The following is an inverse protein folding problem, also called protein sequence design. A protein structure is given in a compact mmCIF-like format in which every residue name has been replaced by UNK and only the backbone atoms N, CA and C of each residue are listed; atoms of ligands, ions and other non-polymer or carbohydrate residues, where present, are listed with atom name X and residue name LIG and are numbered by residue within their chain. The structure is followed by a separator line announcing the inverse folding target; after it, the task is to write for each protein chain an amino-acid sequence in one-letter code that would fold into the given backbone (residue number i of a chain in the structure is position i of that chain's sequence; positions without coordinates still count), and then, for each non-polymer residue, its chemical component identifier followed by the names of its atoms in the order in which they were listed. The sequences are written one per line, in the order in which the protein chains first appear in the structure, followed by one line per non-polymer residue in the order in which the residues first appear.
data_IF_495114908889
#
_entry.id   IF_495114908889
#
_cell.length_a   1.000
_cell.length_b   1.000
_cell.length_c   1.000
_cell.angle_alpha   90.00
_cell.angle_beta   90.00
_cell.angle_gamma   90.00
#
_symmetry.space_group_name_H-M   'P 1'
#
loop_
_entity.id
_entity.type
_entity.pdbx_description
1 polymer ?
#
# COMPACT_ATOMS: atom_id res chain seq x y z
N UNK A 1 -29.43 -5.04 14.93
CA UNK A 1 -28.50 -5.63 14.51
C UNK A 1 -26.89 -5.42 13.75
N UNK A 2 -26.54 -5.02 14.44
CA UNK A 2 -25.22 -4.61 13.54
C UNK A 2 -24.18 -5.74 13.69
N UNK A 3 -24.05 -6.02 12.17
CA UNK A 3 -22.92 -7.16 11.66
C UNK A 3 -21.57 -7.44 11.94
N UNK A 4 -21.77 -8.78 12.42
CA UNK A 4 -20.81 -9.59 13.11
C UNK A 4 -19.68 -9.67 11.69
N UNK A 5 -20.54 -9.89 10.29
CA UNK A 5 -19.50 -9.47 9.49
C UNK A 5 -17.97 -8.31 9.42
N UNK A 6 -18.60 -6.88 9.55
CA UNK A 6 -17.95 -5.61 9.83
C UNK A 6 -16.44 -6.41 10.56
N UNK A 7 -16.97 -6.97 11.87
CA UNK A 7 -15.73 -7.36 13.17
C UNK A 7 -14.62 -8.23 12.04
N UNK A 8 -15.42 -9.05 11.46
CA UNK A 8 -14.51 -10.37 10.79
C UNK A 8 -13.91 -9.83 9.77
N UNK A 9 -14.56 -8.41 9.11
CA UNK A 9 -13.30 -8.14 7.74
C UNK A 9 -12.76 -7.02 8.02
N UNK A 10 -12.86 -6.47 9.40
CA UNK A 10 -11.54 -5.56 9.54
C UNK A 10 -10.68 -6.57 10.39
N UNK A 11 -10.32 -7.45 10.91
CA UNK A 11 -9.63 -8.44 11.46
C UNK A 11 -8.81 -8.99 10.39
N UNK A 12 -9.53 -9.79 9.65
CA UNK A 12 -9.02 -9.93 8.11
C UNK A 12 -7.82 -9.47 7.21
N UNK A 13 -8.31 -7.82 7.39
CA UNK A 13 -7.90 -6.52 6.07
C UNK A 13 -6.67 -6.19 7.22
N UNK A 14 -6.77 -6.20 8.63
CA UNK A 14 -5.44 -5.89 9.28
C UNK A 14 -4.70 -6.61 9.39
N UNK A 15 -4.55 -8.48 9.42
CA UNK A 15 -4.01 -8.90 9.23
C UNK A 15 -2.90 -9.38 7.41
N UNK A 16 -3.85 -8.65 6.79
CA UNK A 16 -3.10 -8.05 5.10
C UNK A 16 -2.10 -7.19 5.38
N UNK A 17 -2.96 -6.59 5.78
CA UNK A 17 -1.67 -5.28 6.05
C UNK A 17 -0.57 -5.59 6.87
N UNK A 18 -0.41 -6.30 7.83
CA UNK A 18 0.91 -6.99 8.73
C UNK A 18 1.78 -7.68 7.47
N UNK A 19 0.94 -8.63 6.57
CA UNK A 19 1.52 -9.40 5.93
C UNK A 19 2.12 -8.62 4.96
N UNK A 20 1.78 -7.52 4.46
CA UNK A 20 2.27 -6.40 3.29
C UNK A 20 3.33 -5.86 4.13
N UNK A 21 3.62 -5.87 5.35
CA UNK A 21 4.57 -5.09 6.28
C UNK A 21 6.00 -5.83 6.27
N UNK A 22 6.68 -5.52 7.02
CA UNK A 22 8.43 -5.80 6.59
C UNK A 22 8.07 -7.06 8.03
N UNK A 23 7.72 -7.53 8.08
CA UNK A 23 6.96 -8.59 9.14
C UNK A 23 6.31 -9.72 8.58
N UNK A 24 5.81 -9.60 7.59
CA UNK A 24 5.15 -10.40 6.61
C UNK A 24 5.44 -11.21 5.17
N UNK A 25 4.95 -12.13 5.21
CA UNK A 25 5.90 -12.87 3.10
C UNK A 25 4.86 -12.74 2.38
N UNK A 26 5.28 -13.17 0.73
CA UNK A 26 4.63 -12.80 -0.07
C UNK A 26 3.35 -14.01 -0.26
N UNK A 27 3.92 -15.38 0.47
CA UNK A 27 2.65 -16.04 0.47
C UNK A 27 1.82 -15.99 1.24
N UNK A 28 1.95 -15.35 2.31
CA UNK A 28 0.50 -14.90 3.31
C UNK A 28 -0.13 -13.82 2.26
N UNK A 29 0.51 -12.85 1.54
CA UNK A 29 -0.28 -11.96 0.77
C UNK A 29 -0.76 -12.84 -0.25
N UNK A 30 -0.52 -13.73 -0.88
CA UNK A 30 -0.60 -14.45 -2.10
C UNK A 30 -2.25 -15.56 -1.93
N UNK A 31 -1.82 -16.06 -0.16
CA UNK A 31 -3.12 -16.74 0.12
C UNK A 31 -4.18 -15.76 0.81
N UNK A 32 -4.38 -14.88 1.03
CA UNK A 32 -5.00 -13.07 1.19
C UNK A 32 -6.19 -13.00 -0.04
N UNK A 33 -4.83 -12.79 -0.75
CA UNK A 33 -5.32 -12.52 -2.22
C UNK A 33 -6.47 -13.46 -2.87
N UNK A 34 -5.94 -14.85 -2.59
CA UNK A 34 -6.48 -16.10 -3.44
C UNK A 34 -8.09 -15.88 -2.67
N UNK A 35 -8.37 -15.91 -1.03
CA UNK A 35 -9.63 -15.24 -0.50
C UNK A 35 -10.25 -14.25 -0.72
N UNK A 36 -9.82 -13.16 -1.91
CA UNK A 36 -10.68 -12.24 -2.03
C UNK A 36 -10.45 -11.27 -1.47
N UNK A 37 -9.50 -10.69 -0.79
CA UNK A 37 -9.35 -9.51 -0.18
C UNK A 37 -9.11 -8.41 -1.62
N UNK A 38 -9.40 -7.25 -0.96
CA UNK A 38 -9.89 -5.78 -2.13
C UNK A 38 -8.05 -5.49 -1.61
N UNK A 39 -7.60 -5.48 -2.87
CA UNK A 39 -6.17 -4.90 -2.55
C UNK A 39 -6.14 -3.37 -2.56
N UNK A 40 -7.32 -3.38 -2.98
CA UNK A 40 -7.01 -1.54 -2.93
C UNK A 40 -8.17 -0.60 -1.95
N UNK A 41 -8.60 -1.49 -1.33
CA UNK A 41 -9.35 -1.08 0.57
C UNK A 41 -8.30 -0.59 1.37
N UNK A 42 -8.60 0.77 2.07
CA UNK A 42 -8.15 0.92 3.42
C UNK A 42 -8.51 0.44 4.74
N UNK A 43 -7.62 0.29 5.38
CA UNK A 43 -7.90 -0.34 6.61
C UNK A 43 -8.73 1.23 7.30
N UNK A 44 -9.30 0.90 8.80
CA UNK A 44 -10.27 1.78 9.42
C UNK A 44 -9.48 3.03 9.55
N UNK A 45 -7.93 3.17 9.46
CA UNK A 45 -6.97 5.01 9.63
C UNK A 45 -6.78 5.14 8.78
N UNK A 46 -7.57 4.57 6.78
CA UNK A 46 -7.05 4.74 5.52
C UNK A 46 -5.87 4.46 5.18
N UNK A 47 -5.02 3.73 5.54
CA UNK A 47 -3.89 2.98 5.17
C UNK A 47 -4.01 2.00 3.93
N UNK A 48 -3.10 2.06 2.87
CA UNK A 48 -3.88 1.20 2.03
C UNK A 48 -2.34 0.10 1.94
N UNK A 49 -2.56 -1.19 1.66
CA UNK A 49 -1.44 -2.33 1.22
C UNK A 49 -0.44 -1.76 0.78
N UNK A 50 -0.43 -1.14 -0.40
CA UNK A 50 0.52 -0.73 -1.13
C UNK A 50 1.49 0.26 -0.10
N UNK A 51 0.81 1.02 0.33
CA UNK A 51 1.61 2.28 1.52
C UNK A 51 2.18 1.64 2.44
N UNK A 52 1.82 0.78 2.85
CA UNK A 52 2.23 0.01 4.06
C UNK A 52 3.65 -1.03 3.64
N UNK A 53 3.77 -1.46 2.55
CA UNK A 53 4.84 -1.94 1.54
C UNK A 53 5.94 -0.84 1.46
N UNK A 54 5.50 0.40 0.61
CA UNK A 54 6.54 1.27 0.81
C UNK A 54 6.59 1.77 2.09
N UNK A 55 5.91 1.98 3.29
CA UNK A 55 6.87 2.62 4.54
C UNK A 55 7.46 1.36 4.97
N UNK A 56 7.34 0.04 4.55
CA UNK A 56 8.20 -1.07 5.34
C UNK A 56 9.49 -1.26 4.44
N UNK A 57 9.66 -0.33 3.18
CA UNK A 57 10.80 -0.28 2.44
C UNK A 57 11.08 -1.79 2.15
N UNK A 58 9.84 -2.58 1.66
CA UNK A 58 9.70 -3.69 0.98
C UNK A 58 9.54 -3.95 -0.31
N UNK A 59 10.38 -4.14 -1.53
CA UNK A 59 11.16 -3.73 -2.79
C UNK A 59 9.65 -4.83 -3.17
N UNK A 60 9.52 -6.17 -2.75
CA UNK A 60 9.49 -7.33 -3.28
C UNK A 60 8.05 -7.26 -2.87
N UNK A 61 7.51 -7.04 -1.78
CA UNK A 61 5.97 -6.54 -1.37
C UNK A 61 5.48 -5.53 -2.69
N UNK A 62 6.37 -4.35 -2.72
CA UNK A 62 5.63 -3.14 -3.50
C UNK A 62 5.37 -4.07 -4.77
N UNK A 63 6.23 -4.70 -5.52
CA UNK A 63 6.07 -5.40 -6.98
C UNK A 63 5.19 -6.20 -7.07
N UNK A 64 4.98 -7.46 -5.99
CA UNK A 64 3.97 -8.24 -5.58
C UNK A 64 2.30 -7.69 -5.57
N UNK A 65 2.50 -6.32 -4.93
CA UNK A 65 0.76 -6.26 -4.85
C UNK A 65 0.31 -5.27 -6.36
N UNK A 66 1.91 -4.59 -6.96
CA UNK A 66 1.63 -4.23 -8.42
C UNK A 66 1.31 -5.00 -9.31
N UNK A 67 1.74 -6.24 -9.51
CA UNK A 67 1.41 -7.06 -9.97
C UNK A 67 0.02 -7.67 -9.74
N UNK A 68 -0.61 -7.94 -8.62
CA UNK A 68 -1.97 -8.24 -8.65
C UNK A 68 -2.50 -6.83 -8.73
N UNK A 69 -2.16 -5.55 -9.39
CA UNK A 69 -3.44 -4.70 -9.88
C UNK A 69 -3.63 -3.88 -8.60
N UNK A 70 -2.72 -3.82 -7.47
CA UNK A 70 -2.90 -2.39 -6.54
C UNK A 70 -2.79 -0.96 -7.26
N UNK A 71 -3.38 -0.46 -6.92
CA UNK A 71 -3.51 1.39 -7.65
C UNK A 71 -2.16 1.96 -6.65
N UNK A 72 -1.30 2.46 -8.02
CA UNK A 72 -0.25 3.39 -7.25
C UNK A 72 -0.15 4.47 -6.85
N UNK A 73 -1.82 5.38 -7.19
CA UNK A 73 -2.27 6.53 -6.78
C UNK A 73 -3.41 6.57 -5.63
N UNK A 74 -3.13 5.09 -4.97
CA UNK A 74 -4.12 5.57 -3.74
C UNK A 74 -3.72 6.56 -2.68
N UNK A 75 -4.90 7.33 -1.66
CA UNK A 75 -4.03 8.49 -0.97
C UNK A 75 -5.20 8.04 0.47
N UNK A 76 -3.92 7.67 1.18
CA UNK A 76 -4.03 7.98 2.77
C UNK A 76 -4.33 9.34 3.08
N UNK A 77 -4.26 9.77 4.16
CA UNK A 77 -4.91 11.00 4.57
C UNK A 77 -4.20 12.38 4.13
N UNK A 78 -2.57 12.11 3.91
CA UNK A 78 -2.28 12.85 3.43
C UNK A 78 -0.58 12.82 2.24
N UNK A 79 -1.08 11.10 2.32
CA UNK A 79 0.44 10.67 1.20
C UNK A 79 -0.08 9.49 0.35
N UNK A 80 0.68 9.47 -0.69
CA UNK A 80 0.50 8.38 -2.14
C UNK A 80 1.58 7.43 -1.07
N UNK A 81 2.05 6.61 -2.18
CA UNK A 81 2.52 5.41 -2.07
C UNK A 81 4.35 5.75 -2.27
N UNK A 82 3.94 6.65 -3.65
CA UNK A 82 5.15 7.62 -4.32
C UNK A 82 5.59 8.09 -3.34
N UNK A 83 5.36 9.20 -2.48
CA UNK A 83 5.62 10.21 -1.50
C UNK A 83 6.85 9.10 -0.35
N UNK A 84 5.81 7.93 0.25
CA UNK A 84 6.67 7.30 1.04
C UNK A 84 7.75 6.43 0.24
N UNK A 85 8.13 6.04 -0.89
CA UNK A 85 9.21 5.51 -1.64
C UNK A 85 10.26 6.76 -1.39
N UNK A 86 9.96 8.16 -1.39
CA UNK A 86 10.84 9.07 -1.86
C UNK A 86 11.15 9.35 -0.30
N UNK A 87 10.33 9.57 1.04
CA UNK A 87 10.77 9.12 2.53
C UNK A 87 12.03 8.64 2.59
N UNK A 88 11.76 7.66 1.88
CA UNK A 88 13.16 6.12 1.90
C UNK A 88 13.82 6.35 1.21
N UNK A 89 14.31 6.79 0.41
CA UNK A 89 15.31 7.09 -0.49
C UNK A 89 15.65 6.08 -1.45
N UNK A 90 14.26 5.44 -1.25
CA UNK A 90 14.66 3.57 -2.61
C UNK A 90 14.09 3.89 -4.09
N UNK A 91 15.24 4.90 -4.65
CA UNK A 91 14.95 4.66 -5.92
C UNK A 91 14.31 4.02 -6.88
N UNK A 92 14.91 2.16 -6.56
CA UNK A 92 14.15 1.18 -7.23
C UNK A 92 12.92 1.07 -7.06
N UNK A 93 12.35 1.26 -5.74
CA UNK A 93 10.72 1.09 -5.59
C UNK A 93 10.35 2.56 -6.14
N UNK A 94 10.86 3.71 -6.20
CA UNK A 94 9.86 5.06 -6.71
C UNK A 94 10.38 4.49 -8.30
N UNK A 95 11.34 4.17 -8.96
CA UNK A 95 11.22 3.53 -10.37
C UNK A 95 9.74 2.56 -11.12
N UNK A 96 9.79 1.46 -9.78
CA UNK A 96 8.63 0.32 -10.00
C UNK A 96 7.76 1.11 -9.71
N UNK A 97 6.70 2.28 -8.36
CA UNK A 97 5.95 2.81 -8.84
C UNK A 97 5.47 3.50 -10.23
N UNK A 98 6.56 4.35 -10.31
CA UNK A 98 6.11 5.22 -11.52
C UNK A 98 6.60 4.67 -13.06
N UNK A 99 6.51 3.34 -13.25
CA UNK A 99 6.71 2.61 -14.43
C UNK A 99 5.36 1.56 -13.99
N UNK A 100 4.47 1.59 -13.09
CA UNK A 100 3.06 1.03 -12.68
C UNK A 100 2.08 2.37 -12.60
N UNK A 101 2.72 3.42 -13.15
CA UNK A 101 1.91 5.00 -13.36
C UNK A 101 1.49 5.33 -12.03
N UNK A 102 2.20 5.50 -11.18
CA UNK A 102 2.10 6.14 -10.02
C UNK A 102 2.47 7.89 -10.63
N UNK A 103 1.25 8.71 -10.12
CA UNK A 103 1.29 10.04 -10.47
C UNK A 103 3.06 10.84 -9.60
N UNK A 104 3.41 11.72 -10.58
CA UNK A 104 4.90 12.10 -9.72
C UNK A 104 4.51 14.03 -9.58
N UNK A 105 3.26 14.11 -10.53
CA UNK A 105 3.03 15.29 -10.10
C UNK A 105 2.34 15.97 -8.59
N UNK A 106 1.75 14.59 -7.70
CA UNK A 106 1.00 14.81 -6.92
C UNK A 106 1.73 15.57 -5.67
N UNK A 107 0.98 16.41 -5.07
CA UNK A 107 1.31 17.54 -3.98
C UNK A 107 0.16 17.17 -2.91
N UNK A 108 0.87 16.24 -1.88
CA UNK A 108 0.32 16.33 -0.59
C UNK A 108 -0.22 17.69 -0.27
N UNK A 109 -0.95 17.87 0.43
CA UNK A 109 -1.60 18.76 1.31
C UNK A 109 -0.69 19.95 1.89
N UNK A 110 0.31 19.16 1.92
CA UNK A 110 1.99 19.54 2.92
C UNK A 110 2.64 20.29 1.49
N UNK A 111 1.96 20.60 0.58
CA UNK A 111 3.05 20.95 -0.40
C UNK A 111 4.01 20.26 -0.84
N UNK A 112 3.84 18.87 -0.38
CA UNK A 112 5.57 17.92 -0.62
C UNK A 112 4.99 17.59 -2.16
N UNK A 113 5.49 17.80 -2.75
CA UNK A 113 5.56 16.60 -4.07
C UNK A 113 6.75 15.53 -4.22
N UNK A 114 6.10 14.83 -4.35
CA UNK A 114 7.55 13.54 -4.77
C UNK A 114 9.17 13.99 -5.18
N UNK A 115 9.39 14.96 -5.95
CA UNK A 115 10.03 15.70 -6.64
C UNK A 115 11.12 16.37 -5.38
N UNK A 116 10.03 16.87 -3.96
CA UNK A 116 10.73 18.19 -3.16
C UNK A 116 11.07 17.48 -1.54
N UNK A 117 10.31 16.05 -1.48
CA UNK A 117 10.63 15.32 -0.51
C UNK A 117 11.91 15.36 -0.03
#
# INVERSE_FOLDING_TARGET
MYSERSYRGNSCYTAFLIACSARGSIEMMKLFIDHGIDINRPNSIGIYPLEMACKSNKLEHVRYLLENGANPNVRSQEKTPLIKACERGNMEMIKLLVEHGADVNFTANDHRSPLVV
#
